data_IF_116158032292
#
_entry.id   IF_116158032292
#
_cell.length_a   1.000
_cell.length_b   1.000
_cell.length_c   1.000
_cell.angle_alpha   90.00
_cell.angle_beta   90.00
_cell.angle_gamma   90.00
#
_symmetry.space_group_name_H-M   'P 1'
#
loop_
_entity.id
_entity.type
_entity.pdbx_description
1 polymer ?
#
# COMPACT_ATOMS: atom_id res chain seq x y z
N UNK A 1 -15.59 11.15 -11.05
CA UNK A 1 -14.48 10.45 -10.38
C UNK A 1 -15.06 8.89 -10.16
N UNK A 2 -14.37 8.03 -10.31
CA UNK A 2 -15.16 6.29 -9.75
C UNK A 2 -14.93 6.06 -8.02
N UNK A 3 -16.11 6.20 -7.28
CA UNK A 3 -16.33 5.74 -5.99
C UNK A 3 -15.10 5.20 -5.64
N UNK A 4 -14.23 3.71 -6.01
CA UNK A 4 -13.51 3.17 -5.85
C UNK A 4 -12.16 3.89 -5.70
N UNK A 5 -12.05 4.46 -6.54
CA UNK A 5 -10.82 6.06 -6.75
C UNK A 5 -11.32 6.94 -5.22
N UNK A 6 -12.02 6.98 -5.33
CA UNK A 6 -12.36 8.26 -3.63
C UNK A 6 -11.85 8.06 -2.68
N UNK A 7 -12.96 6.39 -1.93
CA UNK A 7 -12.27 5.53 -1.28
C UNK A 7 -10.68 5.78 -1.07
N UNK A 8 -10.29 5.03 -2.25
CA UNK A 8 -8.37 4.78 -2.11
C UNK A 8 -8.19 6.10 -1.84
N UNK A 9 -7.77 7.16 -2.31
CA UNK A 9 -7.26 8.26 -1.87
C UNK A 9 -7.96 8.98 -0.44
N UNK A 10 -9.32 8.20 0.13
CA UNK A 10 -9.19 9.15 1.08
C UNK A 10 -8.85 7.89 2.53
N UNK A 11 -8.77 6.82 2.30
CA UNK A 11 -7.27 5.75 3.24
C UNK A 11 -6.06 6.07 3.01
N UNK A 12 -5.28 6.29 1.80
CA UNK A 12 -4.20 7.01 1.63
C UNK A 12 -3.96 8.03 2.52
N UNK A 13 -5.13 9.68 2.13
CA UNK A 13 -4.62 10.45 2.73
C UNK A 13 -4.45 10.18 4.41
N UNK A 14 -5.85 9.53 5.17
CA UNK A 14 -5.94 9.14 6.13
C UNK A 14 -4.57 8.54 7.35
N UNK A 15 -4.26 7.55 6.12
CA UNK A 15 -3.40 6.39 6.61
C UNK A 15 -1.71 7.38 6.50
N UNK A 16 -1.81 8.07 5.56
CA UNK A 16 -0.48 9.21 5.72
C UNK A 16 -0.24 10.31 6.44
N UNK A 17 -1.86 11.00 6.79
CA UNK A 17 -1.70 11.83 8.29
C UNK A 17 -1.45 11.34 9.55
N UNK A 18 -2.09 10.04 9.59
CA UNK A 18 -1.58 9.10 10.81
C UNK A 18 0.02 8.38 10.64
N UNK A 19 0.77 8.30 9.13
CA UNK A 19 1.97 7.84 8.99
C UNK A 19 2.98 9.17 9.46
N UNK A 20 2.61 10.16 9.10
CA UNK A 20 3.32 11.85 9.56
C UNK A 20 3.53 11.95 10.99
N UNK A 21 2.17 11.99 11.68
CA UNK A 21 2.04 12.16 12.71
C UNK A 21 2.80 11.29 13.64
N UNK A 22 3.09 9.91 13.46
CA UNK A 22 3.94 8.45 14.05
C UNK A 22 5.56 9.13 13.65
N UNK A 23 5.86 9.29 12.82
CA UNK A 23 6.91 9.72 12.19
C UNK A 23 7.89 10.64 12.54
N UNK A 24 7.00 11.81 13.32
CA UNK A 24 6.98 12.99 13.73
C UNK A 24 7.14 12.77 15.28
N UNK A 25 6.78 12.22 15.98
CA UNK A 25 6.48 11.52 17.26
C UNK A 25 8.01 10.62 17.84
N UNK A 26 7.91 9.33 16.87
CA UNK A 26 9.00 8.06 17.21
C UNK A 26 9.58 7.84 15.82
N UNK A 27 9.86 8.72 14.84
CA UNK A 27 11.27 8.44 13.74
C UNK A 27 10.20 7.44 12.99
N UNK A 28 11.09 7.27 12.10
CA UNK A 28 10.96 6.04 11.67
C UNK A 28 11.07 4.81 12.43
N UNK A 29 12.31 4.44 12.66
CA UNK A 29 12.71 3.11 13.44
C UNK A 29 11.57 3.05 15.07
N UNK A 30 11.51 4.11 15.72
CA UNK A 30 10.35 4.13 16.58
C UNK A 30 9.22 3.54 16.31
N UNK A 31 8.57 3.30 15.22
CA UNK A 31 7.76 3.06 14.67
C UNK A 31 7.57 1.34 14.88
N UNK A 32 8.52 0.51 14.27
CA UNK A 32 9.73 -0.90 14.52
C UNK A 32 9.64 -1.28 16.10
N UNK A 33 10.35 -0.35 16.84
CA UNK A 33 10.77 -0.80 17.91
C UNK A 33 9.91 -1.71 19.09
N UNK A 34 8.67 -0.97 19.14
CA UNK A 34 7.88 -1.65 20.11
C UNK A 34 7.44 -3.07 19.83
N UNK A 35 7.46 -3.24 18.18
CA UNK A 35 6.92 -4.42 17.89
C UNK A 35 8.29 -5.59 18.57
N UNK A 36 9.20 -5.10 18.92
CA UNK A 36 9.97 -6.16 19.36
C UNK A 36 10.05 -6.36 20.70
N UNK A 37 9.55 -5.59 21.58
CA UNK A 37 9.47 -5.60 23.09
C UNK A 37 8.67 -6.77 23.65
N UNK A 38 7.85 -7.58 22.84
CA UNK A 38 6.54 -8.26 23.20
C UNK A 38 5.96 -9.38 21.83
N UNK A 39 5.58 -10.37 22.42
CA UNK A 39 5.23 -11.46 22.04
C UNK A 39 4.31 -11.01 21.24
N UNK A 40 3.01 -10.06 21.45
CA UNK A 40 1.82 -9.76 20.93
C UNK A 40 2.86 -8.95 20.00
N UNK A 41 3.52 -7.61 20.12
CA UNK A 41 3.64 -7.15 18.75
C UNK A 41 4.35 -7.58 17.89
N UNK A 42 5.49 -8.45 17.91
CA UNK A 42 5.83 -9.31 17.36
C UNK A 42 5.20 -10.32 16.14
N UNK A 43 4.18 -10.73 16.69
CA UNK A 43 3.24 -11.03 16.40
C UNK A 43 2.56 -10.36 15.39
N UNK A 44 2.02 -9.35 15.72
CA UNK A 44 1.11 -8.36 14.94
C UNK A 44 2.48 -7.44 13.74
N UNK A 45 3.70 -7.61 13.68
CA UNK A 45 4.33 -7.23 12.90
C UNK A 45 4.69 -8.76 11.81
N UNK A 46 4.87 -9.77 12.45
CA UNK A 46 5.21 -10.75 11.31
C UNK A 46 3.72 -11.18 10.42
N UNK A 47 2.60 -11.08 11.25
CA UNK A 47 1.44 -10.69 10.19
C UNK A 47 1.70 -9.45 9.00
N UNK A 48 1.48 -8.69 9.22
CA UNK A 48 2.10 -7.12 8.96
C UNK A 48 3.03 -7.85 7.42
N UNK A 49 4.19 -8.29 7.79
CA UNK A 49 5.22 -8.91 6.91
C UNK A 49 4.71 -10.02 5.97
N UNK A 50 4.05 -10.76 6.32
CA UNK A 50 3.19 -12.05 5.80
C UNK A 50 2.13 -11.09 4.60
N UNK A 51 1.14 -10.21 4.89
CA UNK A 51 0.27 -9.10 4.22
C UNK A 51 1.10 -8.57 3.34
N UNK A 52 2.48 -8.01 3.33
CA UNK A 52 3.02 -7.15 2.60
C UNK A 52 3.50 -7.84 1.25
N UNK A 53 4.03 -9.09 1.72
CA UNK A 53 4.95 -10.67 0.76
C UNK A 53 3.51 -10.94 -0.20
N UNK A 54 2.46 -11.45 0.58
CA UNK A 54 0.84 -11.43 -0.21
C UNK A 54 0.50 -10.61 -1.56
N UNK A 55 0.37 -9.41 -0.70
CA UNK A 55 0.18 -8.19 -1.37
C UNK A 55 1.13 -8.07 -2.78
N UNK A 56 2.28 -8.00 -2.24
CA UNK A 56 3.80 -8.00 -3.51
C UNK A 56 3.34 -9.10 -4.45
N UNK A 57 3.04 -10.42 -3.99
CA UNK A 57 2.61 -11.84 -5.06
C UNK A 57 1.41 -10.87 -5.88
N UNK A 58 0.38 -10.95 -4.93
CA UNK A 58 -0.57 -10.37 -5.64
C UNK A 58 -0.42 -9.37 -6.41
N UNK A 59 0.49 -8.11 -6.69
CA UNK A 59 0.58 -7.03 -7.75
C UNK A 59 1.48 -7.43 -8.51
N UNK A 60 2.23 -8.84 -8.33
CA UNK A 60 2.98 -8.95 -9.91
C UNK A 60 2.14 -10.24 -10.74
N UNK A 61 1.30 -10.94 -9.98
CA UNK A 61 0.70 -11.84 -11.15
C UNK A 61 -0.34 -10.60 -11.69
N UNK A 62 -1.52 -9.84 -10.82
CA UNK A 62 -2.15 -8.75 -11.76
C UNK A 62 -1.61 -8.16 -12.69
N UNK A 63 0.05 -6.95 -12.48
CA UNK A 63 0.29 -6.04 -13.42
C UNK A 63 0.63 -7.13 -14.62
N UNK A 64 0.47 -8.12 -15.09
CA UNK A 64 0.46 -9.51 -15.90
C UNK A 64 -0.83 -9.58 -16.89
N UNK A 65 -2.06 -8.61 -16.04
CA UNK A 65 -3.31 -8.98 -16.85
C UNK A 65 -3.81 -7.03 -17.03
N UNK A 66 -3.71 -6.28 -15.80
CA UNK A 66 -4.01 -4.92 -16.00
C UNK A 66 -2.79 -4.14 -16.87
N UNK A 67 -1.76 -4.45 -17.16
CA UNK A 67 -0.62 -3.81 -17.87
C UNK A 67 0.01 -2.87 -17.27
N UNK A 68 -0.19 -2.19 -15.84
CA UNK A 68 0.44 -1.87 -14.69
C UNK A 68 1.56 -2.28 -14.60
N UNK A 69 2.64 -1.19 -14.53
CA UNK A 69 3.96 -1.90 -13.74
C UNK A 69 4.02 -1.73 -12.45
N UNK A 70 3.92 -3.30 -11.58
CA UNK A 70 3.97 -3.56 -10.44
C UNK A 70 5.10 -3.12 -9.75
N UNK A 71 6.51 -3.00 -10.43
CA UNK A 71 7.68 -2.98 -9.55
C UNK A 71 8.12 -2.03 -9.14
N UNK A 72 7.61 -0.33 -9.12
CA UNK A 72 7.61 0.63 -8.06
C UNK A 72 6.64 0.53 -6.74
N UNK A 73 5.37 -0.18 -7.10
CA UNK A 73 4.60 -0.59 -5.63
C UNK A 73 5.43 -1.37 -5.11
N UNK A 74 6.03 -2.19 -5.50
CA UNK A 74 6.64 -3.45 -4.97
C UNK A 74 8.10 -2.81 -4.25
N UNK A 75 8.76 -1.43 -4.53
CA UNK A 75 9.47 -1.31 -3.84
C UNK A 75 9.28 -0.35 -2.94
N UNK A 76 7.82 0.60 -3.21
CA UNK A 76 7.51 0.97 -1.95
C UNK A 76 6.62 -0.03 -0.82
N UNK A 77 6.70 -0.94 -1.11
CA UNK A 77 5.57 -2.14 -0.51
C UNK A 77 6.87 -2.36 1.01
N UNK A 78 8.34 -2.70 0.44
CA UNK A 78 9.35 -2.78 1.13
C UNK A 78 9.48 -1.67 2.20
N UNK A 79 9.45 -0.79 1.77
CA UNK A 79 9.90 0.70 2.54
C UNK A 79 8.89 1.21 3.33
N UNK A 80 7.35 0.89 3.06
CA UNK A 80 6.41 1.97 3.53
C UNK A 80 5.26 0.83 3.68
N UNK A 81 5.32 -0.15 3.43
CA UNK A 81 4.54 -1.50 3.53
C UNK A 81 3.07 -1.25 2.55
N UNK A 82 1.90 -1.28 3.52
CA UNK A 82 0.56 -0.86 2.96
C UNK A 82 0.12 0.00 1.77
N UNK A 83 1.35 1.30 1.65
CA UNK A 83 1.33 2.28 1.08
C UNK A 83 1.62 1.77 -0.61
N UNK A 84 2.09 0.84 -0.95
CA UNK A 84 2.55 0.18 -2.35
C UNK A 84 1.37 -0.61 -2.90
N UNK A 85 0.72 -1.22 -2.20
CA UNK A 85 -0.59 -1.59 -2.86
C UNK A 85 -1.62 -0.95 -2.53
N UNK A 86 -1.91 0.08 -1.99
CA UNK A 86 -2.87 1.07 -1.64
C UNK A 86 -2.54 2.04 -2.86
N UNK A 87 -1.44 2.54 -3.61
CA UNK A 87 -0.56 3.26 -4.82
C UNK A 87 -0.93 2.61 -5.79
N UNK A 88 -0.89 0.80 -5.94
CA UNK A 88 -1.26 0.07 -7.19
C UNK A 88 -2.30 -0.06 -7.70
N UNK A 89 -3.07 0.33 -6.82
CA UNK A 89 -4.38 -0.06 -7.40
C UNK A 89 -5.38 1.46 -7.96
N UNK A 90 -4.83 2.56 -7.17
CA UNK A 90 -4.77 3.71 -7.52
C UNK A 90 -4.48 3.80 -9.21
N UNK A 91 -3.16 3.21 -9.03
CA UNK A 91 -2.72 3.46 -10.75
C UNK A 91 -3.59 2.52 -11.64
N UNK A 92 -3.83 1.30 -11.07
CA UNK A 92 -5.12 0.48 -11.76
C UNK A 92 -6.09 1.33 -12.31
N UNK A 93 -6.72 1.89 -11.59
CA UNK A 93 -7.80 2.51 -11.54
C UNK A 93 -7.73 3.92 -12.65
N UNK A 94 -7.11 4.24 -12.48
CA UNK A 94 -6.99 5.50 -13.95
C UNK A 94 -6.56 4.91 -14.80
N UNK A 95 -5.90 3.72 -14.69
CA UNK A 95 -5.76 2.99 -16.20
C UNK A 95 -6.72 2.11 -16.79
N UNK A 96 -7.63 1.37 -15.85
CA UNK A 96 -9.18 1.27 -16.21
C UNK A 96 -9.75 2.09 -16.88
N UNK A 97 -10.50 3.26 -16.09
CA UNK A 97 -11.18 4.52 -16.86
C UNK A 97 -10.68 5.03 -17.60
N UNK A 98 -9.52 5.40 -17.88
CA UNK A 98 -8.82 5.73 -19.22
C UNK A 98 -9.04 5.10 -20.33
N UNK A 99 -9.13 3.86 -20.48
CA UNK A 99 -9.57 2.74 -21.53
C UNK A 99 -11.10 2.87 -21.71
N UNK A 100 -11.97 2.69 -20.86
CA UNK A 100 -13.29 3.01 -20.63
C UNK A 100 -13.51 4.18 -21.85
N UNK A 101 -13.00 5.08 -21.07
CA UNK A 101 -13.47 6.41 -22.06
C UNK A 101 -12.56 6.57 -23.35
N UNK A 102 -11.56 5.96 -24.04
CA UNK A 102 -11.49 5.79 -25.35
C UNK A 102 -12.24 4.86 -26.27
N UNK A 103 -13.21 3.99 -25.43
CA UNK A 103 -14.33 3.43 -26.14
C UNK A 103 -15.90 3.49 -26.29
N UNK A 104 -16.00 4.79 -25.69
CA UNK A 104 -17.00 5.47 -25.69
C UNK A 104 -16.95 6.76 -26.74
#
# INVERSE_FOLDING_TARGET
MSNRLIALLLVIAAFGALTAMALLDVGYFGILEPHFQTWGGGQVFADLVIMCVLGIVWMLADSRTSGVNAWPFVIMTLVVGSFGPLFYLVARELKATSASRQSA
#
